data_IF_340647143874
#
_entry.id   IF_340647143874
#
_cell.length_a   1.000
_cell.length_b   1.000
_cell.length_c   1.000
_cell.angle_alpha   90.00
_cell.angle_beta   90.00
_cell.angle_gamma   90.00
#
_symmetry.space_group_name_H-M   'P 1'
#
loop_
_entity.id
_entity.type
_entity.pdbx_description
1 polymer ?
#
# COMPACT_ATOMS: atom_id res chain seq x y z
N UNK A 1 -5.69 15.45 -49.73
CA UNK A 1 -5.26 14.41 -50.07
C UNK A 1 -3.16 14.13 -49.74
N UNK A 2 -2.84 14.01 -48.29
CA UNK A 2 -1.34 13.32 -48.25
C UNK A 2 -1.19 12.04 -47.78
N UNK A 3 -1.12 11.40 -47.46
CA UNK A 3 -0.28 10.27 -46.77
C UNK A 3 1.17 10.27 -46.40
N UNK A 4 1.16 10.19 -45.44
CA UNK A 4 2.83 9.92 -45.24
C UNK A 4 2.90 8.93 -44.23
N UNK A 5 3.64 7.53 -44.46
CA UNK A 5 3.94 6.74 -43.99
C UNK A 5 5.43 7.50 -43.25
N UNK A 6 5.71 7.07 -41.84
CA UNK A 6 6.32 6.86 -41.16
C UNK A 6 6.23 5.33 -40.40
N UNK A 7 7.89 4.64 -40.99
CA UNK A 7 8.07 3.68 -40.67
C UNK A 7 8.82 3.54 -39.00
N UNK A 8 8.74 2.32 -38.49
CA UNK A 8 9.36 2.21 -37.36
C UNK A 8 9.17 2.03 -36.11
N UNK A 9 8.23 1.01 -35.00
CA UNK A 9 8.16 1.21 -33.54
C UNK A 9 6.61 1.87 -32.89
N UNK A 10 5.83 1.25 -33.11
CA UNK A 10 4.57 1.40 -32.19
C UNK A 10 4.82 1.76 -30.85
N UNK A 11 5.08 2.65 -30.24
CA UNK A 11 4.98 3.67 -29.26
C UNK A 11 4.01 4.38 -29.15
N UNK A 12 2.74 4.19 -28.48
CA UNK A 12 1.90 5.27 -28.42
C UNK A 12 2.51 6.47 -27.96
N UNK A 13 2.27 7.56 -28.47
CA UNK A 13 2.32 9.07 -27.93
C UNK A 13 1.87 8.89 -26.66
N UNK A 14 2.89 9.34 -25.35
CA UNK A 14 2.70 9.87 -24.51
C UNK A 14 0.97 9.55 -23.43
N UNK A 15 0.34 10.65 -24.34
CA UNK A 15 -0.87 11.30 -24.36
C UNK A 15 -1.63 10.15 -25.10
N UNK A 16 -1.45 9.39 -25.71
CA UNK A 16 -2.50 8.33 -26.16
C UNK A 16 -2.17 7.03 -25.53
N UNK A 17 -1.04 6.88 -25.24
CA UNK A 17 -0.85 5.75 -23.61
C UNK A 17 -1.48 5.89 -22.84
N UNK A 18 -1.30 7.34 -21.76
CA UNK A 18 -1.96 7.95 -20.71
C UNK A 18 -3.88 8.09 -20.85
N UNK A 19 -4.52 8.53 -22.36
CA UNK A 19 -5.63 8.39 -22.28
C UNK A 19 -6.40 6.51 -22.59
N UNK A 20 -5.70 6.08 -22.82
CA UNK A 20 -5.91 4.10 -23.53
C UNK A 20 -5.80 3.92 -21.85
N UNK A 21 -4.64 4.26 -20.75
CA UNK A 21 -4.51 4.14 -19.60
C UNK A 21 -5.68 4.14 -18.53
N UNK A 22 -6.18 5.72 -18.89
CA UNK A 22 -7.14 6.44 -18.11
C UNK A 22 -8.51 5.27 -18.29
N UNK A 23 -9.50 5.52 -19.68
CA UNK A 23 -10.00 4.91 -20.25
C UNK A 23 -10.04 3.31 -19.81
N UNK A 24 -9.15 2.73 -19.76
CA UNK A 24 -9.17 1.21 -19.42
C UNK A 24 -9.57 1.47 -17.67
N UNK A 25 -8.85 1.99 -16.77
CA UNK A 25 -9.34 2.25 -15.24
C UNK A 25 -10.61 2.66 -15.52
N UNK A 26 -11.43 3.16 -16.11
CA UNK A 26 -12.73 3.44 -16.13
C UNK A 26 -13.74 2.74 -16.50
N UNK A 27 -13.60 1.65 -17.64
CA UNK A 27 -14.58 0.84 -18.05
C UNK A 27 -14.48 -0.68 -17.68
N UNK A 28 -13.10 -1.08 -17.17
CA UNK A 28 -12.90 -2.57 -17.51
C UNK A 28 -13.59 -3.17 -16.43
N UNK A 29 -14.13 -4.50 -17.22
CA UNK A 29 -14.98 -5.31 -16.02
C UNK A 29 -14.46 -6.02 -14.32
N UNK A 30 -13.48 -5.27 -14.45
CA UNK A 30 -12.68 -4.94 -12.97
C UNK A 30 -12.18 -3.78 -12.52
N UNK A 31 -13.66 -2.97 -12.66
CA UNK A 31 -13.83 -1.29 -11.85
C UNK A 31 -12.82 -0.74 -11.11
N UNK A 32 -12.07 -0.10 -11.34
CA UNK A 32 -11.05 0.11 -10.23
C UNK A 32 -11.34 -0.45 -8.84
N UNK A 33 -10.64 -1.82 -8.53
CA UNK A 33 -10.69 -2.13 -7.06
C UNK A 33 -10.12 -0.83 -6.49
N UNK A 34 -10.74 0.22 -5.76
CA UNK A 34 -10.52 1.22 -5.32
C UNK A 34 -9.69 0.49 -4.25
N UNK A 35 -7.87 0.53 -4.76
CA UNK A 35 -7.04 0.66 -3.81
C UNK A 35 -6.91 0.94 -2.59
N UNK A 36 -7.53 0.87 -1.48
CA UNK A 36 -8.12 1.62 0.23
C UNK A 36 -6.76 2.64 -0.38
N UNK A 37 -6.66 3.70 -0.52
CA UNK A 37 -6.47 4.74 -0.34
C UNK A 37 -4.92 5.14 1.09
N UNK A 38 -3.80 4.43 1.03
CA UNK A 38 -2.99 4.63 2.35
C UNK A 38 -2.57 5.77 2.09
N UNK A 39 -3.39 6.44 3.23
CA UNK A 39 -2.91 7.93 3.30
C UNK A 39 -1.41 8.38 3.19
N UNK A 40 -0.60 9.20 2.42
CA UNK A 40 0.73 9.20 2.17
C UNK A 40 1.40 9.42 3.67
N UNK A 41 2.39 9.62 3.22
CA UNK A 41 3.33 10.50 4.31
C UNK A 41 3.44 9.58 5.28
N UNK A 42 4.49 10.79 6.09
CA UNK A 42 5.08 9.93 8.02
C UNK A 42 4.09 10.56 8.76
N UNK A 43 3.20 11.32 8.17
CA UNK A 43 2.16 11.60 9.39
C UNK A 43 1.23 10.52 9.63
N UNK A 44 0.83 10.01 8.50
CA UNK A 44 -0.06 8.80 8.29
C UNK A 44 0.42 7.07 9.02
N UNK A 45 1.38 7.53 8.52
CA UNK A 45 2.20 6.09 8.88
C UNK A 45 2.56 5.94 10.31
N UNK A 46 2.76 7.17 11.26
CA UNK A 46 3.17 7.35 12.57
C UNK A 46 1.27 7.07 13.16
N UNK A 47 0.23 7.98 12.50
CA UNK A 47 -0.92 7.67 13.15
C UNK A 47 -1.20 5.90 12.94
N UNK A 48 -1.05 5.70 11.96
CA UNK A 48 -0.99 4.26 11.81
C UNK A 48 -0.38 3.32 12.85
N UNK A 49 0.76 3.37 12.88
CA UNK A 49 1.52 2.74 14.42
C UNK A 49 0.70 2.54 15.43
N UNK A 50 0.36 4.02 15.98
CA UNK A 50 -0.24 4.33 17.10
C UNK A 50 -1.62 4.10 17.49
N UNK A 51 -2.41 3.73 16.42
CA UNK A 51 -3.79 2.97 16.04
C UNK A 51 -3.64 1.00 16.17
N UNK A 52 -2.08 0.78 15.78
CA UNK A 52 -1.83 -0.75 15.71
C UNK A 52 -1.87 -1.26 17.28
N UNK A 53 -2.16 -2.11 17.39
CA UNK A 53 -2.87 -3.08 18.37
C UNK A 53 -2.08 -4.28 18.96
N UNK A 54 -1.13 -4.43 19.10
CA UNK A 54 0.18 -5.73 19.12
C UNK A 54 -1.09 -6.78 20.34
N UNK A 55 -1.55 -6.85 20.81
CA UNK A 55 -2.14 -7.71 21.76
C UNK A 55 -3.01 -8.61 21.11
N UNK A 56 -3.33 -8.18 19.61
CA UNK A 56 -4.25 -8.86 19.25
C UNK A 56 -3.80 -9.68 17.30
N UNK A 57 -2.36 -9.06 17.46
CA UNK A 57 -1.64 -9.74 16.37
C UNK A 57 -1.54 -10.93 15.94
N UNK A 58 -1.16 -11.98 17.02
CA UNK A 58 -0.64 -13.28 17.24
C UNK A 58 -1.50 -14.51 16.85
N UNK A 59 -2.98 -13.72 17.57
CA UNK A 59 -4.04 -14.92 16.73
C UNK A 59 -4.92 -14.60 15.73
N UNK A 60 -4.69 -13.15 15.46
CA UNK A 60 -5.39 -12.73 14.44
C UNK A 60 -4.71 -12.31 13.06
N UNK A 61 -3.53 -12.40 13.11
CA UNK A 61 -2.52 -12.32 11.88
C UNK A 61 -3.18 -13.23 10.43
N UNK A 62 -3.75 -14.21 10.34
CA UNK A 62 -4.17 -15.21 9.65
C UNK A 62 -5.84 -15.10 9.59
N UNK A 63 -6.81 -14.32 9.74
CA UNK A 63 -8.01 -13.88 9.41
C UNK A 63 -7.84 -13.18 8.26
N UNK A 64 -8.99 -13.38 7.25
CA UNK A 64 -9.23 -12.42 6.15
C UNK A 64 -10.66 -11.39 6.90
N UNK A 65 -10.98 -10.50 6.00
CA UNK A 65 -11.86 -9.40 6.56
C UNK A 65 -11.38 -8.35 7.86
N UNK A 66 -12.83 -8.16 8.21
CA UNK A 66 -12.79 -6.85 9.57
C UNK A 66 -11.54 -7.26 11.06
N UNK A 67 -11.66 -8.80 10.64
CA UNK A 67 -11.15 -9.25 11.85
C UNK A 67 -9.49 -9.44 11.85
N UNK A 68 -8.70 -8.91 10.89
CA UNK A 68 -7.70 -8.48 10.72
C UNK A 68 -6.95 -7.92 11.86
N UNK A 69 -6.11 -8.53 12.13
CA UNK A 69 -4.77 -7.84 13.38
C UNK A 69 -3.70 -7.75 13.09
N UNK A 70 -3.54 -6.94 11.67
CA UNK A 70 -1.87 -6.67 10.84
C UNK A 70 -1.91 -5.23 11.05
N UNK A 71 -0.56 -4.54 11.19
CA UNK A 71 -0.25 -3.53 11.27
C UNK A 71 -0.87 -2.14 9.85
N UNK A 72 -0.77 -3.32 8.92
CA UNK A 72 -0.83 -2.43 7.34
C UNK A 72 0.23 -1.04 7.29
N UNK A 73 1.02 -1.55 7.87
CA UNK A 73 2.65 -1.17 8.07
C UNK A 73 3.16 -0.57 7.03
N UNK A 74 3.63 -2.16 6.20
CA UNK A 74 4.10 -2.54 5.03
C UNK A 74 3.99 -1.15 4.42
N UNK A 75 3.40 -0.17 3.85
CA UNK A 75 3.75 0.42 2.85
C UNK A 75 4.43 1.97 3.15
N UNK A 76 4.26 2.12 4.44
CA UNK A 76 5.14 3.01 5.30
C UNK A 76 6.79 2.43 5.85
N UNK A 77 7.17 1.24 6.00
CA UNK A 77 8.00 0.64 6.30
C UNK A 77 8.96 0.68 4.55
N UNK A 78 7.91 -0.35 3.62
CA UNK A 78 9.00 -0.26 2.44
C UNK A 78 9.79 1.36 1.68
N UNK A 79 8.53 2.33 2.12
CA UNK A 79 9.35 3.64 1.64
C UNK A 79 10.04 4.41 2.58
N UNK A 80 10.18 4.10 3.56
CA UNK A 80 11.01 4.71 4.62
C UNK A 80 10.28 5.52 5.73
N UNK A 81 9.03 5.60 5.87
CA UNK A 81 8.49 7.09 5.94
C UNK A 81 8.21 6.61 7.85
N UNK A 82 7.94 5.19 7.90
CA UNK A 82 8.53 4.90 9.45
C UNK A 82 9.34 3.75 9.31
N UNK A 83 10.37 4.05 10.04
CA UNK A 83 11.31 3.10 10.30
C UNK A 83 11.01 1.96 10.80
N UNK A 84 11.86 0.71 10.91
CA UNK A 84 11.90 -0.60 11.77
C UNK A 84 12.18 -0.21 13.18
N UNK A 85 13.07 0.38 13.55
CA UNK A 85 13.21 0.99 14.89
C UNK A 85 12.32 1.55 15.48
N UNK A 86 11.82 2.40 14.96
CA UNK A 86 10.31 3.62 15.38
C UNK A 86 9.02 1.89 15.67
N UNK A 87 9.08 1.19 14.49
CA UNK A 87 7.77 0.52 14.69
C UNK A 87 8.58 -0.68 15.95
N UNK A 88 9.55 -0.98 15.84
CA UNK A 88 10.28 -2.07 17.01
C UNK A 88 9.43 -1.18 18.45
N UNK A 89 10.37 -0.33 18.60
CA UNK A 89 10.40 0.41 19.83
C UNK A 89 9.00 1.10 20.33
N UNK A 90 7.96 0.73 19.71
CA UNK A 90 6.50 1.39 19.78
C UNK A 90 6.11 0.20 20.45
N UNK A 91 6.19 -1.19 19.71
CA UNK A 91 5.59 -2.29 19.89
C UNK A 91 6.08 -2.89 21.65
N UNK A 92 7.58 -2.61 21.86
CA UNK A 92 7.81 -2.82 22.70
C UNK A 92 7.43 -2.60 23.86
N UNK A 93 7.28 -0.81 23.66
CA UNK A 93 6.56 -0.24 24.91
C UNK A 93 5.67 -0.42 25.05
N UNK A 94 4.67 -0.53 23.91
CA UNK A 94 3.55 -0.95 24.11
C UNK A 94 2.71 -1.89 25.20
N UNK A 95 3.19 -3.66 24.58
CA UNK A 95 3.25 -4.78 25.21
C UNK A 95 4.13 -5.59 24.87
N UNK A 96 5.53 -5.33 25.70
CA UNK A 96 7.18 -5.90 25.54
C UNK A 96 6.15 -7.75 25.47
N UNK A 97 5.84 -8.32 26.34
CA UNK A 97 5.06 -9.60 26.22
C UNK A 97 4.40 -9.91 25.25
N UNK A 98 3.38 -9.54 24.21
CA UNK A 98 3.30 -10.07 23.18
C UNK A 98 3.97 -9.20 21.91
N UNK A 99 4.74 -8.50 22.17
CA UNK A 99 5.89 -8.23 20.85
C UNK A 99 6.27 -9.27 20.04
N UNK A 100 6.80 -10.11 20.79
CA UNK A 100 7.35 -11.19 20.22
C UNK A 100 7.61 -11.71 18.83
N UNK A 101 5.95 -12.25 18.61
CA UNK A 101 5.74 -12.37 16.82
C UNK A 101 5.35 -11.45 16.35
N UNK A 102 5.29 -10.02 17.10
CA UNK A 102 5.59 -9.29 15.58
C UNK A 102 6.91 -8.72 14.88
N UNK A 103 8.33 -8.60 16.31
CA UNK A 103 9.40 -8.34 15.85
C UNK A 103 10.26 -8.79 15.64
N UNK A 104 10.01 -10.65 15.90
CA UNK A 104 11.14 -11.54 15.36
C UNK A 104 10.25 -11.88 13.97
#
# INVERSE_FOLDING_TARGET
MQARRTSGGMWLDDDAFLAAALSFASDGPGGMSRVAAFPPGRRAGLARLHDFKVGGYAGGRNFAGERRSVSSLSPYLRHGLVTLVEARDHVLSEDAGRAGKFVQ
#
